data_IF_727356152578
#
_entry.id   IF_727356152578
#
_cell.length_a   1.000
_cell.length_b   1.000
_cell.length_c   1.000
_cell.angle_alpha   90.00
_cell.angle_beta   90.00
_cell.angle_gamma   90.00
#
_symmetry.space_group_name_H-M   'P 1'
#
loop_
_entity.id
_entity.type
_entity.pdbx_description
1 polymer ?
#
# COMPACT_ATOMS: atom_id res chain seq x y z
N UNK A 1 15.06 -26.06 -2.44
CA UNK A 1 16.31 -25.71 -1.61
C UNK A 1 15.60 -25.72 -0.11
N UNK A 2 16.11 -25.33 1.07
CA UNK A 2 15.83 -25.14 2.15
C UNK A 2 15.44 -23.26 2.14
N UNK A 3 13.97 -23.28 1.86
CA UNK A 3 13.62 -21.91 2.19
C UNK A 3 13.19 -21.61 3.53
N UNK A 4 13.23 -22.24 4.54
CA UNK A 4 13.08 -22.34 6.12
C UNK A 4 13.85 -21.94 6.74
N UNK A 5 15.28 -22.20 6.24
CA UNK A 5 16.23 -21.90 6.84
C UNK A 5 17.08 -20.54 6.25
N UNK A 6 16.73 -19.89 5.35
CA UNK A 6 17.22 -18.54 4.51
C UNK A 6 16.00 -17.94 4.68
N UNK A 7 14.65 -17.77 5.23
CA UNK A 7 13.63 -16.63 5.45
C UNK A 7 13.36 -16.97 6.54
N UNK A 8 13.30 -15.54 7.22
CA UNK A 8 12.64 -14.91 8.63
C UNK A 8 11.11 -15.15 8.50
N UNK A 9 10.32 -15.74 9.45
CA UNK A 9 8.75 -15.89 9.39
C UNK A 9 8.61 -14.97 10.54
N UNK A 10 7.44 -14.05 9.81
CA UNK A 10 7.13 -12.67 10.94
C UNK A 10 5.88 -13.11 11.15
N UNK A 11 5.24 -13.49 11.95
CA UNK A 11 3.92 -13.50 12.20
C UNK A 11 3.09 -12.28 12.12
N UNK A 12 1.92 -12.08 11.16
CA UNK A 12 1.34 -11.16 11.10
C UNK A 12 -0.25 -10.63 11.57
N UNK A 13 -0.57 -9.43 11.73
CA UNK A 13 -2.01 -9.45 11.79
C UNK A 13 -2.79 -8.31 11.41
N UNK A 14 -4.02 -8.47 11.55
CA UNK A 14 -4.64 -7.31 10.67
C UNK A 14 -4.20 -5.92 10.95
N UNK A 15 -3.99 -4.97 10.08
CA UNK A 15 -3.49 -3.58 10.72
C UNK A 15 -2.14 -2.84 10.50
N UNK A 16 -1.09 -4.40 10.55
CA UNK A 16 0.29 -4.65 10.26
C UNK A 16 0.49 -4.01 8.98
N UNK A 17 1.75 -3.39 8.97
CA UNK A 17 2.67 -2.87 7.70
C UNK A 17 3.82 -2.68 7.79
N UNK A 18 4.21 -3.18 6.73
CA UNK A 18 5.54 -3.78 5.83
C UNK A 18 6.14 -2.48 4.74
N UNK A 19 6.93 -2.39 4.97
CA UNK A 19 7.89 -1.20 3.10
C UNK A 19 8.87 -2.50 3.30
N UNK A 20 8.77 -3.03 1.92
CA UNK A 20 9.24 -3.92 0.88
C UNK A 20 10.52 -2.97 0.61
N UNK A 21 11.63 -3.11 0.35
CA UNK A 21 12.51 -2.10 -0.78
C UNK A 21 12.78 -3.01 -1.87
N UNK A 22 13.32 -2.24 -3.01
CA UNK A 22 13.81 -3.08 -4.46
C UNK A 22 15.04 -4.08 -3.84
N UNK A 23 14.93 -5.28 -4.17
CA UNK A 23 16.04 -5.90 -4.19
C UNK A 23 15.90 -6.44 -2.31
N UNK A 24 14.81 -6.96 -1.49
CA UNK A 24 14.67 -7.74 -0.46
C UNK A 24 14.01 -8.91 -0.83
N UNK A 25 14.50 -9.58 -0.77
CA UNK A 25 13.74 -11.32 -0.80
C UNK A 25 12.55 -11.20 0.14
N UNK A 26 11.28 -11.33 -0.66
CA UNK A 26 10.11 -11.77 0.13
C UNK A 26 8.67 -12.90 -0.42
N UNK A 27 8.03 -12.88 0.57
CA UNK A 27 6.71 -13.88 0.07
C UNK A 27 6.05 -13.49 0.90
N UNK A 28 4.59 -13.89 0.71
CA UNK A 28 3.91 -13.69 1.31
C UNK A 28 2.68 -14.78 1.92
N UNK A 29 2.86 -15.57 3.27
CA UNK A 29 2.24 -16.89 3.19
C UNK A 29 1.21 -17.07 3.06
N UNK A 30 0.24 -18.25 3.33
CA UNK A 30 -1.31 -18.52 3.09
C UNK A 30 -2.22 -17.90 3.53
N UNK A 31 -3.29 -17.48 3.39
CA UNK A 31 -4.33 -17.06 4.28
C UNK A 31 -4.24 -15.27 4.71
N UNK A 32 -3.33 -14.88 4.06
CA UNK A 32 -2.89 -13.52 4.20
C UNK A 32 -3.15 -12.78 3.08
N UNK A 33 -4.55 -11.81 3.78
CA UNK A 33 -4.83 -10.51 2.46
C UNK A 33 -4.09 -8.95 3.01
N UNK A 34 -3.68 -8.28 1.53
CA UNK A 34 -2.81 -7.04 1.19
C UNK A 34 -3.60 -6.46 0.81
N UNK A 35 -3.44 -5.19 1.08
CA UNK A 35 -3.46 -3.86 0.63
C UNK A 35 -1.61 -3.77 -0.24
N UNK A 36 -1.27 -3.78 -0.92
CA UNK A 36 -0.05 -3.39 -2.00
C UNK A 36 -0.21 -2.35 -2.52
N UNK A 37 0.62 -1.35 -2.13
CA UNK A 37 0.47 -0.04 -2.96
C UNK A 37 2.84 -0.11 -3.30
N UNK A 38 2.67 0.06 -4.70
CA UNK A 38 3.99 -0.05 -5.34
C UNK A 38 4.25 0.92 -6.32
N UNK A 39 5.50 1.03 -6.83
CA UNK A 39 5.93 1.67 -7.85
C UNK A 39 5.43 0.98 -9.40
N UNK A 40 5.21 2.12 -9.87
CA UNK A 40 4.83 1.46 -11.21
C UNK A 40 5.68 0.79 -12.28
N UNK A 41 5.82 -0.46 -11.49
CA UNK A 41 7.00 -1.47 -12.50
C UNK A 41 6.51 -2.94 -12.27
N UNK A 42 6.58 -3.74 -13.94
CA UNK A 42 6.05 -4.79 -13.88
C UNK A 42 7.23 -5.56 -13.53
N UNK A 43 8.60 -5.40 -13.34
CA UNK A 43 10.02 -6.04 -13.14
C UNK A 43 9.49 -6.90 -11.88
N UNK A 44 9.53 -8.15 -11.86
CA UNK A 44 9.66 -9.16 -11.04
C UNK A 44 10.71 -10.07 -11.28
N UNK A 45 11.41 -10.57 -10.21
CA UNK A 45 12.28 -11.41 -10.49
C UNK A 45 12.19 -12.81 -9.31
N UNK A 46 11.42 -13.96 -9.94
CA UNK A 46 11.49 -14.61 -9.00
C UNK A 46 12.12 -15.60 -8.77
N UNK A 47 12.11 -16.16 -7.71
CA UNK A 47 13.40 -17.11 -6.92
C UNK A 47 13.11 -18.44 -7.15
N UNK A 48 11.40 -18.19 -5.76
CA UNK A 48 10.60 -19.95 -6.46
C UNK A 48 9.07 -19.59 -5.74
N UNK A 49 8.16 -20.32 -6.97
CA UNK A 49 6.76 -20.31 -6.95
C UNK A 49 6.65 -21.15 -6.38
N UNK A 50 6.87 -21.61 -5.47
CA UNK A 50 5.77 -22.78 -4.54
C UNK A 50 5.83 -23.96 -5.53
N UNK A 51 6.47 -24.11 -6.40
CA UNK A 51 5.95 -25.86 -7.49
C UNK A 51 5.01 -25.53 -8.24
N UNK A 52 3.78 -23.88 -8.10
CA UNK A 52 2.88 -23.76 -8.89
C UNK A 52 2.82 -24.12 -10.10
N UNK A 53 1.72 -24.59 -10.63
CA UNK A 53 1.83 -24.48 -12.45
C UNK A 53 0.38 -24.29 -12.76
N UNK A 54 0.55 -23.72 -14.36
CA UNK A 54 -0.50 -23.27 -14.76
C UNK A 54 -1.86 -24.59 -15.35
N UNK A 55 -2.90 -24.36 -15.91
CA UNK A 55 -4.16 -25.52 -16.38
C UNK A 55 -3.44 -26.34 -17.36
N UNK A 56 -2.25 -25.85 -18.16
CA UNK A 56 -1.37 -26.73 -19.03
C UNK A 56 -0.31 -27.86 -18.07
N UNK A 57 -0.03 -27.53 -16.83
CA UNK A 57 0.64 -27.87 -16.14
C UNK A 57 2.04 -27.20 -16.43
N UNK A 58 2.69 -26.15 -16.94
CA UNK A 58 3.96 -25.40 -17.30
C UNK A 58 4.26 -24.78 -15.78
N UNK A 59 5.16 -24.35 -15.48
CA UNK A 59 5.87 -23.67 -13.72
C UNK A 59 5.98 -22.32 -14.72
N UNK A 60 6.34 -21.16 -13.78
CA UNK A 60 6.26 -20.06 -14.04
C UNK A 60 8.37 -20.23 -14.36
N UNK A 61 8.57 -19.24 -15.17
CA UNK A 61 10.32 -19.09 -15.20
C UNK A 61 10.49 -18.41 -13.85
N UNK A 62 11.42 -19.08 -13.16
CA UNK A 62 13.08 -18.61 -12.36
C UNK A 62 13.58 -17.57 -12.74
N UNK A 63 14.10 -16.30 -12.02
CA UNK A 63 14.98 -15.27 -12.35
C UNK A 63 15.95 -15.54 -11.26
N UNK A 64 16.71 -16.53 -10.91
CA UNK A 64 17.73 -16.70 -10.29
C UNK A 64 19.02 -15.58 -10.26
N UNK A 65 19.67 -15.86 -12.01
CA UNK A 65 20.27 -14.91 -11.74
C UNK A 65 20.34 -13.57 -11.74
N UNK A 66 19.51 -13.33 -11.80
CA UNK A 66 18.79 -11.73 -12.22
C UNK A 66 18.51 -11.57 -10.76
N UNK A 67 17.23 -11.88 -10.18
CA UNK A 67 17.39 -11.85 -8.61
C UNK A 67 18.80 -11.68 -7.37
N UNK A 68 19.80 -12.51 -7.96
CA UNK A 68 21.22 -12.38 -7.36
C UNK A 68 22.20 -11.11 -7.67
N UNK A 69 21.62 -10.69 -8.48
CA UNK A 69 22.43 -9.32 -8.41
C UNK A 69 21.42 -7.70 -8.10
N UNK A 70 21.00 -8.58 -7.90
CA UNK A 70 19.98 -6.97 -7.31
C UNK A 70 19.73 -7.56 -5.77
N UNK A 71 19.90 -8.18 -5.72
CA UNK A 71 19.41 -8.73 -4.12
C UNK A 71 20.21 -8.14 -2.92
N UNK A 72 19.37 -7.66 -2.15
CA UNK A 72 20.10 -6.62 -1.11
C UNK A 72 19.74 -7.93 0.51
N UNK A 73 21.32 -7.72 0.99
CA UNK A 73 21.26 -8.99 2.01
C UNK A 73 21.28 -7.59 3.58
N UNK A 74 20.53 -6.23 3.32
CA UNK A 74 20.70 -5.86 4.75
C UNK A 74 19.42 -5.80 5.54
N UNK A 75 19.80 -5.14 6.71
CA UNK A 75 18.58 -5.52 7.64
C UNK A 75 17.41 -4.73 6.97
N UNK A 76 16.18 -5.35 7.15
CA UNK A 76 14.86 -4.19 7.20
C UNK A 76 15.29 -3.32 7.34
N UNK A 77 14.51 -2.34 6.31
CA UNK A 77 14.53 -0.85 6.68
C UNK A 77 12.77 -0.80 7.39
N UNK A 78 12.99 -0.29 8.87
CA UNK A 78 11.26 0.09 9.35
C UNK A 78 11.65 1.27 9.32
N UNK A 79 10.44 1.79 8.46
CA UNK A 79 9.61 2.93 8.56
C UNK A 79 8.70 3.37 10.28
N UNK A 80 9.84 4.54 10.21
CA UNK A 80 8.68 4.69 11.72
C UNK A 80 7.58 5.29 11.61
N UNK A 81 6.68 4.93 12.12
CA UNK A 81 4.92 5.75 11.33
C UNK A 81 5.52 6.96 12.19
N UNK A 82 5.03 7.71 11.96
CA UNK A 82 4.22 9.56 11.93
C UNK A 82 2.49 9.76 12.72
N UNK A 83 2.01 10.21 13.08
CA UNK A 83 0.75 10.75 13.06
C UNK A 83 0.57 11.82 13.78
N UNK A 84 -0.44 12.48 12.44
CA UNK A 84 -0.91 14.02 12.82
C UNK A 84 -2.38 13.67 13.17
N UNK A 85 -3.07 13.98 14.16
CA UNK A 85 -4.79 14.06 14.75
C UNK A 85 -5.11 15.22 15.32
N UNK A 86 -6.15 14.93 14.53
CA UNK A 86 -7.06 16.64 14.84
C UNK A 86 -8.40 15.63 15.87
N UNK A 87 -9.49 16.55 15.92
CA UNK A 87 -10.94 16.10 16.36
C UNK A 87 -11.74 15.20 15.32
N UNK A 88 -11.37 15.10 14.32
CA UNK A 88 -12.19 14.30 13.38
C UNK A 88 -11.05 13.67 12.42
N UNK A 89 -9.90 13.23 12.27
CA UNK A 89 -8.86 13.14 11.09
C UNK A 89 -7.88 12.69 12.70
N UNK A 90 -7.05 11.53 12.39
CA UNK A 90 -5.98 10.94 12.71
C UNK A 90 -5.19 10.26 11.48
N UNK A 91 -4.15 10.79 11.25
CA UNK A 91 -3.55 10.88 10.12
C UNK A 91 -2.12 10.03 10.43
N UNK A 92 -2.16 8.82 9.71
CA UNK A 92 -0.53 8.09 9.91
C UNK A 92 0.10 7.96 9.01
N UNK A 93 1.46 8.83 9.14
CA UNK A 93 2.52 8.95 7.76
C UNK A 93 3.19 7.03 8.09
N UNK A 94 2.75 6.24 7.48
CA UNK A 94 3.67 4.50 7.58
C UNK A 94 4.57 4.61 6.46
N UNK A 95 4.52 5.14 5.42
CA UNK A 95 5.87 5.48 4.88
C UNK A 95 6.42 6.58 4.24
N UNK A 96 7.25 7.03 3.78
CA UNK A 96 7.66 8.03 2.84
C UNK A 96 8.72 8.39 2.26
N UNK A 97 9.22 8.08 0.64
CA UNK A 97 10.83 8.04 0.53
C UNK A 97 10.71 8.48 -0.83
N UNK A 98 12.01 8.85 -1.63
CA UNK A 98 11.26 9.70 -2.77
C UNK A 98 10.94 9.21 -3.57
N UNK A 99 10.02 8.32 -3.83
CA UNK A 99 9.05 7.59 -4.94
C UNK A 99 7.36 7.93 -4.39
N UNK A 100 7.25 7.93 -3.22
CA UNK A 100 5.45 8.00 -3.17
C UNK A 100 5.76 8.24 -1.57
N UNK A 101 4.86 8.34 -1.11
CA UNK A 101 4.49 8.15 0.27
C UNK A 101 2.90 7.59 0.37
N UNK A 102 2.79 6.85 1.96
CA UNK A 102 1.19 6.17 2.04
C UNK A 102 1.22 6.40 3.68
N UNK A 103 -0.28 7.05 3.58
CA UNK A 103 -0.84 7.33 4.68
C UNK A 103 -1.87 6.13 5.41
N UNK A 104 -2.22 5.67 6.51
CA UNK A 104 -3.83 5.30 6.78
C UNK A 104 -4.28 6.64 7.30
N UNK A 105 -5.27 7.35 6.77
CA UNK A 105 -6.49 7.93 7.77
C UNK A 105 -7.38 7.33 8.39
N UNK A 106 -8.10 7.84 9.22
CA UNK A 106 -9.34 7.35 10.06
C UNK A 106 -9.91 8.84 10.39
N UNK A 107 -11.52 8.94 9.74
CA UNK A 107 -12.33 9.85 9.74
C UNK A 107 -13.19 9.72 11.10
N UNK A 108 -13.46 10.69 11.33
CA UNK A 108 -14.80 10.49 12.19
C UNK A 108 -15.21 11.97 12.31
N UNK A 109 -16.52 12.37 11.30
CA UNK A 109 -17.18 13.23 10.88
C UNK A 109 -16.47 14.03 9.74
N UNK A 110 -17.12 15.05 9.66
CA UNK A 110 -16.81 16.26 8.02
C UNK A 110 -15.04 17.00 8.17
N UNK A 111 -14.64 16.51 7.54
CA UNK A 111 -13.04 16.99 7.31
C UNK A 111 -12.95 17.34 5.76
N UNK A 112 -12.71 18.83 5.74
CA UNK A 112 -11.72 19.52 4.53
C UNK A 112 -10.85 18.85 4.00
N UNK A 113 -10.29 18.98 3.20
CA UNK A 113 -9.13 18.77 2.42
C UNK A 113 -8.66 19.42 1.45
N UNK A 114 -7.40 19.58 1.36
CA UNK A 114 -6.68 20.23 0.13
C UNK A 114 -5.69 19.32 -1.16
N UNK A 115 -6.08 19.47 -2.20
CA UNK A 115 -4.60 19.19 -2.37
C UNK A 115 -3.45 19.05 -2.74
N UNK A 116 -2.37 18.22 -2.43
CA UNK A 116 -1.14 18.78 -2.23
C UNK A 116 -0.77 17.67 -2.62
N UNK A 117 -1.01 16.99 -3.63
CA UNK A 117 0.40 16.14 -4.22
C UNK A 117 -0.25 15.63 -5.83
N UNK A 118 0.50 15.26 -6.80
CA UNK A 118 0.08 15.21 -8.10
C UNK A 118 -1.28 14.26 -8.42
N UNK A 119 -1.73 14.11 -7.51
CA UNK A 119 -2.88 12.88 -7.42
C UNK A 119 -2.73 11.95 -5.93
N UNK A 120 -3.92 11.67 -5.46
CA UNK A 120 -3.73 10.85 -4.15
C UNK A 120 -4.31 9.54 -4.85
N UNK A 121 -4.25 8.42 -4.62
CA UNK A 121 -4.65 6.99 -4.60
C UNK A 121 -5.59 6.46 -3.53
N UNK A 122 -6.73 6.41 -3.16
CA UNK A 122 -7.02 6.07 -2.12
C UNK A 122 -8.06 5.13 -2.08
N UNK A 123 -8.16 4.19 -0.85
CA UNK A 123 -9.06 2.46 -0.61
C UNK A 123 -9.46 2.47 0.27
N UNK A 124 -10.61 2.38 0.66
CA UNK A 124 -11.36 2.45 1.86
C UNK A 124 -11.29 1.24 2.44
N UNK A 125 -10.74 1.23 3.66
CA UNK A 125 -10.57 0.04 4.38
C UNK A 125 -11.78 -0.58 4.89
N UNK A 126 -12.62 0.57 5.86
CA UNK A 126 -13.38 -0.09 6.93
C UNK A 126 -14.54 1.17 7.03
N UNK A 127 -15.70 0.62 7.47
CA UNK A 127 -16.47 2.35 7.67
C UNK A 127 -17.64 2.51 6.24
N UNK A 128 -17.75 3.70 6.84
CA UNK A 128 -18.90 4.56 5.39
C UNK A 128 -18.83 6.02 5.26
N UNK A 129 -19.01 6.50 4.51
CA UNK A 129 -19.32 8.21 4.68
C UNK A 129 -19.53 8.24 3.17
N UNK A 130 -19.13 9.79 2.72
CA UNK A 130 -19.10 10.65 1.48
C UNK A 130 -18.25 11.51 1.12
N UNK A 131 -17.65 11.52 0.01
CA UNK A 131 -17.11 11.92 -0.98
C UNK A 131 -17.65 13.47 -1.23
N UNK A 132 -17.64 14.61 -1.60
CA UNK A 132 -17.91 16.14 -2.18
C UNK A 132 -16.93 16.32 -2.97
N UNK A 133 -16.97 16.64 -3.78
CA UNK A 133 -15.96 17.25 -4.97
C UNK A 133 -17.05 17.90 -5.71
N UNK A 134 -17.01 19.37 -6.05
CA UNK A 134 -17.91 19.99 -7.16
C UNK A 134 -19.03 20.10 -6.13
N UNK A 135 -19.66 20.12 -5.65
CA UNK A 135 -20.75 19.76 -5.18
C UNK A 135 -21.69 18.38 -5.80
N UNK A 136 -20.86 17.65 -6.15
CA UNK A 136 -21.38 16.21 -6.44
C UNK A 136 -21.32 15.62 -5.10
N UNK A 137 -21.47 14.51 -4.48
CA UNK A 137 -21.51 13.71 -3.32
C UNK A 137 -21.62 12.13 -3.83
N UNK A 138 -20.55 11.46 -3.76
CA UNK A 138 -19.97 10.17 -3.67
C UNK A 138 -20.46 9.20 -2.46
N UNK A 139 -21.22 8.13 -2.46
CA UNK A 139 -21.10 7.54 -1.41
C UNK A 139 -19.91 6.17 -1.01
N UNK A 140 -18.97 6.78 -0.10
CA UNK A 140 -18.10 5.66 0.13
C UNK A 140 -18.53 4.62 1.12
N UNK A 141 -17.71 3.41 0.84
CA UNK A 141 -17.75 2.24 1.84
C UNK A 141 -16.96 1.51 1.54
N UNK A 142 -16.65 0.18 2.95
CA UNK A 142 -15.62 -0.50 2.18
C UNK A 142 -14.87 -1.34 1.18
N UNK A 143 -14.01 -1.34 0.49
CA UNK A 143 -13.85 -2.23 -0.70
C UNK A 143 -14.05 -1.00 -1.78
N UNK A 144 -14.02 0.46 -1.55
CA UNK A 144 -14.27 1.34 -2.50
C UNK A 144 -12.65 2.27 -2.54
N UNK A 145 -12.48 1.89 -3.95
CA UNK A 145 -11.13 2.60 -4.32
C UNK A 145 -10.94 3.70 -5.38
N UNK A 146 -10.77 4.47 -5.22
CA UNK A 146 -10.69 5.96 -6.20
C UNK A 146 -9.61 6.96 -6.24
N UNK A 147 -9.39 8.05 -7.45
CA UNK A 147 -8.23 8.45 -7.42
C UNK A 147 -8.81 10.05 -7.66
N UNK A 148 -7.83 11.19 -6.85
CA UNK A 148 -8.43 12.27 -6.83
C UNK A 148 -7.48 13.05 -7.63
N UNK A 149 -7.30 13.51 -9.15
CA UNK A 149 -6.69 14.12 -9.81
C UNK A 149 -6.18 15.58 -9.51
N UNK A 150 -5.41 15.67 -10.34
CA UNK A 150 -4.52 17.15 -9.58
C UNK A 150 -5.46 17.93 -9.98
N UNK A 151 -6.64 17.89 -10.83
CA UNK A 151 -7.49 19.24 -10.90
C UNK A 151 -8.76 19.65 -9.66
N UNK A 152 -8.98 18.34 -9.09
CA UNK A 152 -9.41 18.33 -7.70
C UNK A 152 -8.60 19.31 -6.76
N UNK A 153 -8.89 20.25 -6.28
CA UNK A 153 -8.24 21.74 -5.41
C UNK A 153 -8.46 21.65 -4.08
N UNK A 154 -9.77 21.27 -3.93
CA UNK A 154 -10.44 21.03 -2.57
C UNK A 154 -11.64 20.07 -2.67
N UNK A 155 -11.66 19.23 -1.33
CA UNK A 155 -12.43 18.30 -1.66
C UNK A 155 -12.95 18.24 0.25
N UNK A 156 -14.40 17.31 0.61
CA UNK A 156 -14.28 17.11 1.82
C UNK A 156 -14.57 15.59 2.03
N UNK A 157 -14.71 14.75 3.05
CA UNK A 157 -15.25 13.31 3.68
C UNK A 157 -15.91 13.80 4.76
N UNK A 158 -17.10 13.32 5.10
CA UNK A 158 -17.88 12.80 5.51
C UNK A 158 -18.47 11.48 5.85
N UNK A 159 -17.98 11.06 7.31
CA UNK A 159 -18.60 9.80 7.76
C UNK A 159 -17.30 9.14 8.94
N UNK A 160 -17.82 7.70 9.16
CA UNK A 160 -16.50 7.12 9.72
C UNK A 160 -16.07 6.04 8.79
N UNK A 161 -14.73 6.34 8.84
CA UNK A 161 -13.88 5.85 7.59
C UNK A 161 -12.19 5.47 7.52
N UNK A 162 -11.99 3.79 7.73
CA UNK A 162 -9.99 3.89 7.83
C UNK A 162 -9.90 3.60 6.15
N UNK A 163 -9.00 4.47 5.70
CA UNK A 163 -8.76 4.12 4.52
C UNK A 163 -7.00 4.17 4.38
N UNK A 164 -6.40 3.36 3.09
CA UNK A 164 -4.88 3.93 2.81
C UNK A 164 -5.24 4.95 1.47
N UNK A 165 -4.59 6.16 1.61
CA UNK A 165 -4.18 7.18 1.27
C UNK A 165 -2.30 7.04 0.73
N UNK A 166 -2.32 7.01 -0.96
CA UNK A 166 -1.23 7.34 -1.43
C UNK A 166 -0.76 8.49 -2.50
N UNK A 167 0.27 8.79 -2.72
CA UNK A 167 0.53 9.54 -3.36
C UNK A 167 1.85 9.83 -4.55
N UNK A 168 2.61 10.24 -5.36
CA UNK A 168 3.74 10.20 -5.60
C UNK A 168 4.60 11.21 -4.79
N UNK A 169 5.38 11.04 -4.70
CA UNK A 169 6.41 11.69 -4.45
C UNK A 169 7.32 12.72 -5.53
N UNK A 170 7.48 14.42 -5.55
CA UNK A 170 8.24 14.77 -6.51
C UNK A 170 9.65 14.61 -6.39
N UNK A 171 9.74 14.11 -7.84
CA UNK A 171 11.13 13.81 -7.82
C UNK A 171 12.09 15.33 -7.97
#
# INVERSE_FOLDING_TARGET
GDWDGLLSKTPVKKGDFFFVPSGTMHAIGPGILILETQQSSDTTYRVYDFDRRDDQGNQRELHIQQSLEVLNLGEPQNSVPSTVKTMQLEMTCLTSNSFFTVYKWKLSGLVDFKQSAPYLLCSVLSGNGTLTVDSRIYCLKKGDHFLLPNNVTDWEIDGQLEMIVSHPNEA
#
